data_IF_026110469533
#
_entry.id   IF_026110469533
#
_cell.length_a   1.000
_cell.length_b   1.000
_cell.length_c   1.000
_cell.angle_alpha   90.00
_cell.angle_beta   90.00
_cell.angle_gamma   90.00
#
_symmetry.space_group_name_H-M   'P 1'
#
loop_
_entity.id
_entity.type
_entity.pdbx_description
1 polymer ?
#
# COMPACT_ATOMS: atom_id res chain seq x y z
N UNK A 1 -13.08 0.37 -17.20
CA UNK A 1 -11.61 0.66 -16.86
C UNK A 1 -10.84 -1.22 -16.46
N UNK A 2 -10.42 -1.31 -17.67
CA UNK A 2 -8.87 -2.51 -18.04
C UNK A 2 -8.28 -2.50 -16.57
N UNK A 3 -8.62 -3.00 -15.54
CA UNK A 3 -7.23 -2.89 -14.41
C UNK A 3 -6.46 -4.25 -15.01
N UNK A 4 -5.11 -3.59 -15.00
CA UNK A 4 -4.25 -4.46 -15.67
C UNK A 4 -3.41 -5.10 -14.45
N UNK A 5 -3.82 -6.79 -13.90
CA UNK A 5 -3.14 -7.39 -13.02
C UNK A 5 -1.30 -7.39 -13.37
N UNK A 6 -1.06 -6.35 -12.51
CA UNK A 6 0.64 -6.89 -12.95
C UNK A 6 1.32 -7.64 -11.99
N UNK A 7 1.67 -8.61 -12.87
CA UNK A 7 2.49 -10.00 -12.07
C UNK A 7 3.92 -9.86 -12.35
N UNK A 8 4.65 -9.80 -10.88
CA UNK A 8 6.29 -10.17 -10.99
C UNK A 8 6.49 -11.21 -10.25
N UNK A 9 7.07 -12.08 -11.30
CA UNK A 9 7.74 -13.52 -10.56
C UNK A 9 9.52 -13.38 -10.71
N UNK A 10 10.01 -13.72 -9.63
CA UNK A 10 11.61 -14.60 -9.56
C UNK A 10 11.64 -15.94 -9.47
N UNK A 11 12.36 -15.89 -10.78
CA UNK A 11 12.45 -17.71 -10.62
C UNK A 11 12.24 -19.06 -10.25
N UNK A 12 11.14 -18.77 -10.79
CA UNK A 12 10.26 -19.97 -10.70
C UNK A 12 10.00 -20.93 -11.67
N UNK A 13 9.73 -22.19 -11.26
CA UNK A 13 9.78 -23.61 -12.16
C UNK A 13 8.49 -23.67 -12.58
N UNK A 14 8.44 -24.57 -13.82
CA UNK A 14 6.77 -23.73 -14.90
C UNK A 14 5.61 -24.64 -14.46
N UNK A 15 6.18 -25.62 -13.63
CA UNK A 15 4.87 -26.19 -12.61
C UNK A 15 4.49 -25.23 -11.71
N UNK A 16 5.51 -24.75 -11.05
CA UNK A 16 5.27 -23.38 -9.95
C UNK A 16 4.42 -22.31 -10.25
N UNK A 17 4.61 -21.67 -11.95
CA UNK A 17 3.63 -20.65 -12.44
C UNK A 17 2.67 -21.28 -12.43
N UNK A 18 2.61 -22.34 -13.56
CA UNK A 18 1.48 -22.92 -13.84
C UNK A 18 0.13 -23.14 -12.19
N UNK A 19 0.84 -23.39 -11.56
CA UNK A 19 -0.01 -23.37 -9.88
C UNK A 19 -0.71 -22.02 -9.52
N UNK A 20 0.41 -20.99 -9.92
CA UNK A 20 0.34 -19.99 -9.23
C UNK A 20 -0.90 -18.77 -10.46
N UNK A 21 -0.66 -19.20 -11.71
CA UNK A 21 -1.55 -18.96 -12.85
C UNK A 21 -2.82 -19.50 -12.43
N UNK A 22 -3.09 -20.60 -12.39
CA UNK A 22 -4.54 -21.32 -11.62
C UNK A 22 -5.61 -20.40 -10.59
N UNK A 23 -4.39 -20.32 -10.06
CA UNK A 23 -5.00 -19.56 -8.34
C UNK A 23 -5.54 -18.08 -9.09
N UNK A 24 -4.52 -17.38 -9.69
CA UNK A 24 -4.98 -15.83 -9.86
C UNK A 24 -6.14 -15.92 -10.86
N UNK A 25 -6.27 -17.15 -11.99
CA UNK A 25 -7.47 -17.17 -12.33
C UNK A 25 -8.45 -17.54 -12.48
N UNK A 26 -8.61 -18.00 -11.16
CA UNK A 26 -10.02 -18.44 -10.58
C UNK A 26 -10.33 -17.30 -9.38
N UNK A 27 -9.49 -16.55 -9.13
CA UNK A 27 -10.44 -15.07 -8.69
C UNK A 27 -11.36 -14.69 -9.00
N UNK A 28 -12.23 -14.15 -7.96
CA UNK A 28 -13.42 -13.01 -8.91
C UNK A 28 -13.81 -12.54 -8.20
N UNK A 29 -13.62 -11.56 -8.98
CA UNK A 29 -14.26 -9.85 -8.68
C UNK A 29 -15.70 -9.69 -7.92
N UNK A 30 -15.67 -9.25 -6.08
CA UNK A 30 -16.61 -9.55 -5.77
C UNK A 30 -16.16 -8.10 -4.91
N UNK A 31 -17.10 -6.95 -4.73
CA UNK A 31 -16.90 -5.89 -4.03
C UNK A 31 -17.24 -5.58 -2.85
N UNK A 32 -18.30 -6.69 -2.55
CA UNK A 32 -18.87 -7.14 -0.86
C UNK A 32 -18.29 -8.16 0.26
N UNK A 33 -16.84 -8.48 -0.40
CA UNK A 33 -15.67 -8.62 0.18
C UNK A 33 -14.56 -7.77 0.84
N UNK A 34 -14.07 -8.03 1.92
CA UNK A 34 -12.96 -7.38 1.83
C UNK A 34 -12.01 -7.86 1.05
N UNK A 35 -11.04 -6.84 0.66
CA UNK A 35 -9.96 -7.33 -1.10
C UNK A 35 -10.50 -7.55 -1.94
N UNK A 36 -11.79 -7.24 -2.34
CA UNK A 36 -12.10 -7.37 -3.38
C UNK A 36 -12.53 -8.45 -4.06
N UNK A 37 -11.77 -9.34 -3.98
CA UNK A 37 -11.66 -10.85 -4.53
C UNK A 37 -12.03 -12.11 -3.34
N UNK A 38 -12.67 -13.13 -4.11
CA UNK A 38 -13.02 -14.22 -3.32
C UNK A 38 -12.46 -15.29 -4.72
N UNK A 39 -12.44 -16.51 -3.58
CA UNK A 39 -12.57 -18.15 -4.64
C UNK A 39 -13.35 -18.85 -4.39
N UNK A 40 -14.20 -19.43 -5.29
CA UNK A 40 -14.65 -20.58 -5.57
C UNK A 40 -14.38 -21.58 -4.06
N UNK A 41 -15.24 -22.60 -3.63
CA UNK A 41 -14.92 -23.43 -2.69
C UNK A 41 -13.80 -24.30 -3.27
N UNK A 42 -12.41 -24.32 -2.21
CA UNK A 42 -11.95 -25.59 -2.91
C UNK A 42 -10.80 -24.81 -4.51
N UNK A 43 -11.07 -23.82 -4.58
CA UNK A 43 -10.06 -23.04 -5.51
C UNK A 43 -8.95 -22.12 -5.16
N UNK A 44 -8.87 -21.82 -3.81
CA UNK A 44 -7.91 -21.26 -2.99
C UNK A 44 -6.94 -22.00 -2.91
N UNK A 45 -6.73 -22.97 -2.97
CA UNK A 45 -5.56 -23.52 -3.80
C UNK A 45 -5.08 -24.46 -5.00
N UNK A 46 -3.99 -24.29 -4.76
CA UNK A 46 -3.38 -25.50 -6.91
C UNK A 46 -1.55 -25.83 -6.87
N UNK A 47 -1.83 -26.96 -6.54
CA UNK A 47 0.02 -27.66 -6.68
C UNK A 47 -0.04 -27.37 -4.58
N UNK A 48 1.41 -27.20 -4.30
CA UNK A 48 1.64 -26.23 -3.04
C UNK A 48 1.14 -25.30 -2.83
N UNK A 49 0.75 -24.27 -3.53
CA UNK A 49 0.38 -22.96 -3.27
C UNK A 49 -1.11 -22.54 -2.42
N UNK A 50 -1.14 -22.03 -1.78
CA UNK A 50 -2.54 -21.53 -1.39
C UNK A 50 -2.40 -19.96 -0.81
N UNK A 51 -3.79 -19.32 -1.45
CA UNK A 51 -4.28 -18.01 -1.12
C UNK A 51 -4.29 -17.59 0.39
N UNK A 52 -3.10 -17.00 0.70
CA UNK A 52 -3.43 -16.77 2.30
C UNK A 52 -3.77 -15.03 2.86
N UNK A 53 -3.69 -14.26 2.22
CA UNK A 53 -4.97 -13.19 1.93
C UNK A 53 -4.57 -12.37 0.39
N UNK A 54 -5.73 -11.32 0.67
CA UNK A 54 -5.75 -10.58 -0.32
C UNK A 54 -5.80 -8.99 0.18
N UNK A 55 -5.24 -8.02 -1.22
CA UNK A 55 -4.97 -6.88 -0.55
C UNK A 55 -5.79 -6.18 -1.87
N UNK A 56 -6.90 -5.17 -1.99
CA UNK A 56 -7.55 -4.03 -2.72
C UNK A 56 -6.70 -2.85 -1.76
N UNK A 57 -5.39 -2.30 -2.91
CA UNK A 57 -5.55 -0.77 -2.46
C UNK A 57 -5.14 -0.28 -3.61
N UNK A 58 -5.79 1.62 -3.10
CA UNK A 58 -6.30 2.61 -4.07
C UNK A 58 -4.92 3.37 -3.68
N UNK A 59 -4.00 4.13 -4.47
CA UNK A 59 -3.03 4.94 -3.68
C UNK A 59 -3.34 6.56 -4.48
N UNK A 60 -3.34 7.49 -3.71
CA UNK A 60 -3.07 8.86 -4.06
C UNK A 60 -1.84 9.30 -3.70
N UNK A 61 -0.96 10.42 -4.74
CA UNK A 61 -0.04 10.74 -4.39
C UNK A 61 0.34 12.18 -4.63
N UNK A 62 0.91 13.05 -4.32
CA UNK A 62 0.53 14.36 -4.23
C UNK A 62 2.33 14.80 -3.98
N UNK A 63 2.99 15.62 -4.83
CA UNK A 63 4.47 15.83 -5.10
C UNK A 63 4.38 17.42 -5.25
N UNK A 64 5.62 18.21 -4.32
CA UNK A 64 5.33 19.38 -4.91
C UNK A 64 7.04 19.22 -4.39
N UNK A 65 8.03 20.29 -5.07
CA UNK A 65 9.53 19.91 -4.71
C UNK A 65 9.57 20.25 -3.10
N UNK A 66 8.98 20.87 -2.31
CA UNK A 66 9.78 20.62 -0.93
C UNK A 66 8.98 18.91 -0.06
N UNK A 67 7.79 18.44 -0.59
CA UNK A 67 7.37 17.35 0.14
C UNK A 67 6.52 16.42 -1.16
N UNK A 68 6.47 14.84 -0.64
CA UNK A 68 5.73 13.65 -1.22
C UNK A 68 4.87 13.65 -0.26
N UNK A 69 3.75 13.08 -0.39
CA UNK A 69 2.75 12.57 0.21
C UNK A 69 1.79 11.32 -0.34
N UNK A 70 1.79 10.12 0.47
CA UNK A 70 0.97 9.27 -0.86
C UNK A 70 0.25 8.74 0.42
N UNK A 71 -0.97 8.63 -0.05
CA UNK A 71 -2.27 8.29 0.95
C UNK A 71 -2.74 6.92 0.20
N UNK A 72 -3.07 5.37 1.25
CA UNK A 72 -3.03 4.73 0.75
C UNK A 72 -4.25 3.84 1.40
N UNK A 73 -5.21 3.60 0.26
CA UNK A 73 -6.31 3.12 1.26
C UNK A 73 -5.95 1.77 1.15
N UNK A 74 -6.23 1.22 2.17
CA UNK A 74 -5.76 -0.70 1.93
C UNK A 74 -7.12 -1.09 2.85
N UNK A 75 -7.99 -2.25 1.82
CA UNK A 75 -8.86 -3.24 2.24
C UNK A 75 -8.14 -4.56 1.95
N UNK A 76 -8.29 -4.83 3.45
CA UNK A 76 -7.22 -6.39 3.35
C UNK A 76 -7.96 -7.48 3.93
N UNK A 77 -8.04 -8.91 3.14
CA UNK A 77 -9.07 -9.83 4.12
C UNK A 77 -7.26 -10.89 4.34
N UNK A 78 -7.42 -11.19 5.33
CA UNK A 78 -6.22 -12.34 5.79
C UNK A 78 -7.01 -13.86 6.19
N UNK A 79 -7.02 -14.79 5.28
CA UNK A 79 -7.52 -16.18 5.44
C UNK A 79 -7.23 -17.05 6.61
N UNK A 80 -5.72 -16.96 6.93
CA UNK A 80 -5.50 -17.55 8.17
C UNK A 80 -5.90 -16.84 9.05
N UNK A 81 -6.52 -16.08 9.27
CA UNK A 81 -7.63 -15.58 10.65
C UNK A 81 -8.80 -15.06 10.42
N UNK A 82 -8.86 -15.39 9.64
CA UNK A 82 -10.45 -15.07 9.50
C UNK A 82 -11.00 -13.23 8.93
N UNK A 83 -9.76 -12.84 9.32
CA UNK A 83 -9.82 -11.29 9.93
C UNK A 83 -9.77 -10.03 8.20
N UNK A 84 -11.05 -9.34 8.35
CA UNK A 84 -11.11 -8.51 7.16
C UNK A 84 -10.71 -7.09 7.66
N UNK A 85 -10.04 -6.13 7.18
CA UNK A 85 -9.27 -5.18 7.93
C UNK A 85 -9.52 -3.89 6.54
N UNK A 86 -10.01 -2.68 7.31
CA UNK A 86 -10.11 -1.34 6.02
C UNK A 86 -8.88 -0.75 6.85
N UNK A 87 -7.83 0.11 6.22
CA UNK A 87 -7.15 1.16 6.52
C UNK A 87 -6.60 1.76 6.29
N UNK A 88 -6.17 3.55 6.66
CA UNK A 88 -5.70 4.35 6.05
C UNK A 88 -4.30 4.21 5.83
N UNK A 89 -3.18 4.33 5.17
CA UNK A 89 -1.73 4.38 5.40
C UNK A 89 -1.03 5.60 4.81
N UNK A 90 -0.66 6.67 5.84
CA UNK A 90 -0.06 7.86 5.00
C UNK A 90 0.99 8.04 4.96
N UNK A 91 1.97 7.87 3.99
CA UNK A 91 3.71 8.41 3.74
C UNK A 91 3.56 9.34 3.54
N UNK A 92 4.92 10.22 4.44
CA UNK A 92 5.36 11.22 3.93
C UNK A 92 6.04 11.64 4.21
N UNK A 93 7.06 11.96 2.59
CA UNK A 93 8.59 12.31 2.62
C UNK A 93 9.04 13.71 2.66
N UNK A 94 9.58 14.51 3.65
CA UNK A 94 10.05 15.98 3.60
C UNK A 94 10.93 16.19 2.46
N UNK A 95 11.23 16.31 1.19
CA UNK A 95 12.34 16.25 0.76
C UNK A 95 13.18 17.18 0.50
N UNK A 96 12.68 19.07 0.88
CA UNK A 96 13.12 19.43 1.45
C UNK A 96 14.25 19.47 2.19
N UNK A 97 13.83 19.19 3.30
CA UNK A 97 14.81 19.22 4.45
C UNK A 97 15.70 17.80 4.76
N UNK A 98 14.85 16.52 3.58
CA UNK A 98 16.35 15.81 3.20
C UNK A 98 17.42 16.39 2.84
N UNK A 99 17.25 17.28 1.47
CA UNK A 99 18.25 17.69 0.40
C UNK A 99 19.07 18.69 1.65
N UNK A 100 18.29 19.34 2.17
CA UNK A 100 19.09 20.86 3.01
C UNK A 100 20.22 20.01 3.97
N UNK A 101 19.58 18.67 5.08
CA UNK A 101 20.54 17.77 5.43
C UNK A 101 21.43 17.72 4.54
N UNK A 102 21.33 16.52 3.65
CA UNK A 102 22.56 16.18 3.04
C UNK A 102 23.22 17.00 2.41
N UNK A 103 23.26 18.95 2.10
CA UNK A 103 24.26 19.37 1.38
C UNK A 103 24.71 20.07 2.65
N UNK A 104 24.22 19.62 3.66
CA UNK A 104 24.93 20.48 4.92
C UNK A 104 25.21 22.03 5.05
N UNK A 105 23.76 22.12 4.30
CA UNK A 105 23.36 23.98 3.93
C UNK A 105 22.96 24.78 5.44
N UNK A 106 22.28 24.15 5.88
CA UNK A 106 21.54 24.46 7.45
C UNK A 106 22.42 24.00 8.77
N UNK A 107 22.03 24.70 9.71
CA UNK A 107 22.06 23.94 11.18
C UNK A 107 21.29 23.56 11.90
N UNK A 108 21.23 22.58 12.47
CA UNK A 108 20.54 22.19 13.43
C UNK A 108 19.27 22.89 13.99
N UNK A 109 19.36 24.25 14.01
CA UNK A 109 18.04 24.73 14.77
C UNK A 109 17.09 24.70 13.63
N UNK A 110 17.76 25.57 12.18
CA UNK A 110 16.68 25.70 11.23
C UNK A 110 16.62 24.65 10.51
N UNK A 111 17.09 23.08 10.62
CA UNK A 111 16.17 21.45 10.58
C UNK A 111 14.98 21.73 11.69
N UNK A 112 15.25 21.97 13.13
CA UNK A 112 14.31 21.65 13.87
C UNK A 112 12.80 22.31 13.51
N UNK A 113 12.86 24.07 13.16
CA UNK A 113 12.54 24.74 13.14
C UNK A 113 11.45 24.43 11.76
N UNK A 114 11.81 24.04 10.35
CA UNK A 114 11.65 23.17 9.25
C UNK A 114 10.70 22.07 9.74
N UNK A 115 11.27 21.23 10.47
CA UNK A 115 10.56 19.74 10.92
C UNK A 115 9.26 20.14 11.31
N UNK A 116 9.24 21.26 12.72
CA UNK A 116 8.33 21.41 13.24
C UNK A 116 6.90 22.00 12.69
N UNK A 117 7.54 23.10 11.51
CA UNK A 117 6.43 23.68 10.54
C UNK A 117 5.65 22.75 10.06
N UNK A 118 6.59 21.51 8.92
CA UNK A 118 5.80 20.02 8.42
C UNK A 118 4.72 19.39 9.87
N UNK A 119 5.52 19.09 10.77
CA UNK A 119 4.60 18.48 11.36
C UNK A 119 3.48 19.47 11.80
N UNK A 120 3.02 20.35 12.18
CA UNK A 120 1.88 21.38 12.05
C UNK A 120 1.10 21.52 11.10
N UNK A 121 1.80 21.73 9.76
CA UNK A 121 1.04 21.29 9.05
C UNK A 121 0.29 19.67 8.56
N UNK A 122 1.07 19.02 9.18
CA UNK A 122 0.21 17.32 9.09
C UNK A 122 -0.84 17.10 10.26
N UNK A 123 -0.26 17.76 11.15
CA UNK A 123 -1.59 18.09 12.07
C UNK A 123 -2.56 18.72 11.60
N UNK A 124 -2.52 19.99 11.45
CA UNK A 124 -3.43 20.94 11.05
C UNK A 124 -4.86 20.48 9.91
N UNK A 125 -4.04 19.90 8.79
CA UNK A 125 -4.62 19.06 7.95
C UNK A 125 -4.75 17.70 7.65
N UNK A 126 -4.37 16.95 8.23
CA UNK A 126 -4.44 15.90 8.27
C UNK A 126 -5.42 15.08 9.61
N UNK A 127 -4.84 15.71 10.50
CA UNK A 127 -4.88 14.71 12.16
C UNK A 127 -5.73 15.64 12.97
N UNK A 128 -6.13 16.99 12.48
CA UNK A 128 -7.30 17.83 13.68
C UNK A 128 -8.14 17.57 13.05
N UNK A 129 -9.17 16.48 11.92
CA UNK A 129 -10.54 16.52 11.68
C UNK A 129 -10.83 15.70 12.58
N UNK A 130 -11.98 16.30 13.95
CA UNK A 130 -12.15 15.62 15.14
C UNK A 130 -11.35 16.32 16.50
N UNK A 131 -11.20 17.23 16.40
CA UNK A 131 -10.90 18.11 17.50
C UNK A 131 -11.64 19.09 18.13
#
# INVERSE_FOLDING_TARGET
>A
MNSMIKLKFLNFQDDEMNSIRILINSAIPDPEVKGGLRWPMGKSYSGDYTIVGVWHNEFKSYKSPSLKLKVRNVDRFIFKTGTGEATIEINLKLRRLVSEIQERKIDTDSIYSGFKDNLKLIWDNFLSWES
#
